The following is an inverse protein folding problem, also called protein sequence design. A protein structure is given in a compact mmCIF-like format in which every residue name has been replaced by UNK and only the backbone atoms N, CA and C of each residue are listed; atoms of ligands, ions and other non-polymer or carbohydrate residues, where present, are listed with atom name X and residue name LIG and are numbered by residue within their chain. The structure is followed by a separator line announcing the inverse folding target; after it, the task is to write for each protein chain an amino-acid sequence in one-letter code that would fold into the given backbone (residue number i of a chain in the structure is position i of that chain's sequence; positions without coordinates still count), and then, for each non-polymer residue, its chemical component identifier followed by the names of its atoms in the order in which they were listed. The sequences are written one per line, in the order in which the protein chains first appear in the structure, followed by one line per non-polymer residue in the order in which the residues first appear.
data_IF_750394044167
#
_entry.id   IF_750394044167
#
_cell.length_a   1.000
_cell.length_b   1.000
_cell.length_c   1.000
_cell.angle_alpha   90.00
_cell.angle_beta   90.00
_cell.angle_gamma   90.00
#
_symmetry.space_group_name_H-M   'P 1'
#
loop_
_entity.id
_entity.type
_entity.pdbx_description
1 polymer ?
#
# COMPACT_ATOMS: atom_id res chain seq x y z
N UNK A 1 -19.25 -2.47 -18.43
CA UNK A 1 -18.98 -1.63 -17.74
C UNK A 1 -20.22 -0.88 -16.96
N UNK A 2 -20.54 -1.34 -16.23
CA UNK A 2 -22.05 -0.86 -14.91
C UNK A 2 -21.93 0.75 -15.07
N UNK A 3 -22.82 1.59 -15.57
CA UNK A 3 -22.62 3.16 -15.56
C UNK A 3 -22.73 3.33 -14.00
N UNK A 4 -22.09 4.59 -13.40
CA UNK A 4 -21.35 4.44 -12.19
C UNK A 4 -20.60 4.07 -11.58
N UNK A 5 -19.26 3.21 -12.61
CA UNK A 5 -17.86 2.64 -12.10
C UNK A 5 -16.89 3.79 -12.93
N UNK A 6 -16.71 4.81 -11.27
CA UNK A 6 -16.15 5.90 -10.99
C UNK A 6 -14.76 5.79 -10.19
N UNK A 7 -13.41 5.54 -10.67
CA UNK A 7 -12.28 5.41 -9.61
C UNK A 7 -11.84 6.30 -9.11
N UNK A 8 -12.45 7.03 -8.28
CA UNK A 8 -12.03 8.91 -7.50
C UNK A 8 -9.96 8.68 -7.31
N UNK A 9 -9.56 8.28 -8.51
CA UNK A 9 -7.80 7.97 -8.11
C UNK A 9 -7.19 9.29 -7.51
N UNK A 10 -7.42 10.66 -7.01
CA UNK A 10 -6.71 11.47 -6.75
C UNK A 10 -7.02 11.05 -5.05
N UNK A 11 -8.17 10.71 -4.51
CA UNK A 11 -9.07 10.51 -3.78
C UNK A 11 -8.37 9.16 -3.27
N UNK A 12 -8.20 8.20 -3.71
CA UNK A 12 -7.42 6.91 -2.94
C UNK A 12 -6.24 7.32 -3.13
N UNK A 13 -5.19 8.41 -3.52
CA UNK A 13 -3.77 8.82 -3.71
C UNK A 13 -4.02 8.98 -2.09
N UNK A 14 -4.56 10.49 -1.70
CA UNK A 14 -4.44 11.22 -0.42
C UNK A 14 -4.62 10.50 0.43
N UNK A 15 -6.09 9.84 0.23
CA UNK A 15 -6.61 8.62 1.64
C UNK A 15 -5.43 7.05 1.99
N UNK A 16 -4.69 6.38 1.32
CA UNK A 16 -4.10 5.94 0.90
C UNK A 16 -2.43 6.24 1.82
N UNK A 17 -1.98 7.66 1.19
CA UNK A 17 -1.43 8.28 1.62
C UNK A 17 -1.40 8.35 3.48
N UNK A 18 -2.83 8.70 3.71
CA UNK A 18 -3.18 9.04 4.94
C UNK A 18 -2.96 7.61 6.01
N UNK A 19 -3.87 6.57 5.42
CA UNK A 19 -3.73 5.58 5.81
C UNK A 19 -2.43 4.88 6.39
N UNK A 20 -1.27 5.09 5.27
CA UNK A 20 -0.01 4.53 5.66
C UNK A 20 0.51 5.24 6.69
N UNK A 21 0.56 6.47 6.91
CA UNK A 21 1.07 7.34 7.66
C UNK A 21 0.49 6.57 9.55
N UNK A 22 -1.18 6.31 9.47
CA UNK A 22 -1.75 6.36 10.72
C UNK A 22 -1.36 4.62 11.05
N UNK A 23 -1.16 3.65 10.22
CA UNK A 23 -0.31 2.21 10.47
C UNK A 23 0.80 2.45 11.21
N UNK A 24 1.75 2.99 10.91
CA UNK A 24 3.15 3.31 10.95
C UNK A 24 2.90 3.98 12.31
N UNK A 25 2.38 5.06 12.33
CA UNK A 25 2.03 6.36 14.06
C UNK A 25 1.73 5.17 15.13
N UNK A 26 0.78 4.34 14.55
CA UNK A 26 -0.19 2.97 15.60
C UNK A 26 0.92 1.99 16.01
N UNK A 27 2.07 1.67 14.60
CA UNK A 27 2.85 0.86 15.27
C UNK A 27 4.26 1.49 15.97
N UNK A 28 4.69 2.40 15.84
CA UNK A 28 5.53 2.88 16.67
C UNK A 28 5.39 2.98 18.10
N UNK A 29 4.06 3.85 18.35
CA UNK A 29 3.06 3.96 19.68
C UNK A 29 3.26 2.33 20.26
N UNK A 30 2.83 1.41 20.05
CA UNK A 30 3.00 0.23 20.37
C UNK A 30 4.47 -0.59 20.29
N UNK A 31 5.44 0.04 20.28
CA UNK A 31 7.25 -0.11 20.17
C UNK A 31 7.14 -1.42 18.94
N UNK A 32 6.61 -1.78 18.03
CA UNK A 32 6.47 -2.89 16.94
C UNK A 32 7.00 -2.36 15.73
N UNK A 33 8.34 -2.71 15.84
CA UNK A 33 9.50 -2.16 14.89
C UNK A 33 8.57 -2.83 13.15
N UNK A 34 8.02 -2.19 12.38
CA UNK A 34 7.60 -2.47 11.07
C UNK A 34 8.93 -2.85 10.38
N UNK A 35 9.00 -4.37 10.34
CA UNK A 35 10.41 -4.67 10.20
C UNK A 35 10.70 -4.61 8.38
N UNK A 36 9.24 -4.80 7.75
CA UNK A 36 9.04 -4.95 6.48
C UNK A 36 9.66 -2.93 6.06
N UNK A 37 9.08 -2.57 6.71
CA UNK A 37 9.56 -1.07 6.25
C UNK A 37 11.15 -0.90 6.05
N UNK A 38 12.00 -1.47 7.13
CA UNK A 38 13.34 -1.13 7.30
C UNK A 38 14.32 -1.85 6.48
N UNK A 39 13.81 -3.01 5.78
CA UNK A 39 14.23 -3.82 4.58
C UNK A 39 14.59 -2.70 3.35
N UNK A 40 13.86 -2.22 3.26
CA UNK A 40 13.81 -1.54 1.61
C UNK A 40 14.70 0.24 2.36
N UNK A 41 15.36 0.37 1.25
CA UNK A 41 16.19 2.08 1.21
C UNK A 41 14.67 2.87 0.72
N UNK A 42 13.44 2.71 0.36
CA UNK A 42 12.54 3.41 0.38
C UNK A 42 11.26 2.50 0.55
N UNK A 43 11.19 2.01 1.95
CA UNK A 43 10.08 1.40 2.76
C UNK A 43 8.71 1.86 2.87
N UNK A 44 8.91 3.21 3.25
CA UNK A 44 7.87 4.07 2.89
C UNK A 44 7.16 3.81 1.65
N UNK A 45 7.16 4.44 0.73
CA UNK A 45 6.94 4.33 -0.63
C UNK A 45 6.70 3.12 -0.86
N UNK A 46 7.53 1.75 -0.73
CA UNK A 46 7.18 0.67 -1.01
C UNK A 46 5.87 -0.09 -0.19
N UNK A 47 5.51 0.15 1.18
CA UNK A 47 4.14 0.47 1.30
C UNK A 47 3.17 0.70 0.85
N UNK A 48 3.94 2.00 0.41
CA UNK A 48 2.28 3.03 -0.01
C UNK A 48 2.25 1.87 -1.13
N UNK A 49 2.87 1.75 -2.07
CA UNK A 49 2.49 1.37 -3.53
C UNK A 49 1.74 0.10 -3.19
N UNK A 50 2.11 -1.27 -2.16
CA UNK A 50 1.09 -2.01 -1.87
C UNK A 50 0.09 -2.15 -1.22
N UNK A 51 -0.23 -1.25 -0.27
CA UNK A 51 -1.39 -0.82 -0.08
C UNK A 51 -2.27 0.11 -1.24
N UNK A 52 -1.94 0.80 -1.87
CA UNK A 52 -2.47 1.14 -3.61
C UNK A 52 -2.71 0.14 -4.27
N UNK A 53 -1.71 -0.61 -4.11
CA UNK A 53 -2.45 -2.08 -5.53
C UNK A 53 -3.38 -3.03 -4.67
N UNK A 54 -3.14 -2.99 -3.28
CA UNK A 54 -4.10 -4.04 -2.35
C UNK A 54 -5.67 -3.16 -2.71
N UNK A 55 -5.51 -1.49 -2.43
CA UNK A 55 -6.57 -0.87 -2.70
C UNK A 55 -7.90 -1.40 -4.08
N UNK A 56 -6.82 -1.28 -5.09
CA UNK A 56 -7.05 -1.33 -6.18
C UNK A 56 -7.79 -2.67 -6.83
N UNK A 57 -6.99 -3.39 -5.74
CA UNK A 57 -7.54 -4.66 -6.18
C UNK A 57 -8.83 -4.79 -5.73
N UNK A 58 -8.99 -4.58 -4.72
CA UNK A 58 -10.46 -4.87 -3.78
C UNK A 58 -11.45 -4.24 -4.03
N UNK A 59 -11.17 -3.07 -4.87
CA UNK A 59 -12.24 -1.96 -5.18
C UNK A 59 -12.42 -2.70 -6.52
N UNK A 60 -11.90 -3.25 -7.78
CA UNK A 60 -11.85 -4.02 -8.56
C UNK A 60 -12.79 -4.92 -8.16
N UNK A 61 -12.73 -6.02 -7.37
CA UNK A 61 -13.39 -7.44 -6.85
C UNK A 61 -14.85 -6.98 -6.21
N UNK A 62 -14.41 -6.14 -5.45
CA UNK A 62 -16.09 -5.49 -4.87
C UNK A 62 -16.89 -4.95 -5.99
N UNK A 63 -16.18 -4.35 -7.29
CA UNK A 63 -17.00 -3.77 -8.09
C UNK A 63 -17.96 -2.39 -7.59
N UNK A 64 -17.14 -2.13 -6.58
CA UNK A 64 -17.34 -0.80 -5.92
C UNK A 64 -18.22 0.17 -7.04
N UNK A 65 -18.88 1.36 -6.15
CA UNK A 65 -19.74 2.65 -6.65
C UNK A 65 -18.83 3.90 -5.91
N UNK A 66 -18.46 4.96 -6.62
CA UNK A 66 -17.73 6.20 -5.41
C UNK A 66 -18.58 6.04 -4.18
N UNK A 67 -19.58 5.84 -4.11
CA UNK A 67 -20.60 6.63 -2.63
C UNK A 67 -20.18 5.00 -1.53
N UNK A 68 -19.53 4.12 -2.13
CA UNK A 68 -18.81 2.91 -1.23
C UNK A 68 -17.08 3.11 -0.63
N UNK A 69 -16.84 4.04 -1.46
CA UNK A 69 -15.24 4.62 -1.44
C UNK A 69 -14.82 4.47 0.79
N UNK A 70 -15.58 5.00 1.25
CA UNK A 70 -15.20 4.96 2.76
C UNK A 70 -15.78 2.93 3.49
N UNK A 71 -16.22 2.33 2.60
CA UNK A 71 -16.82 1.45 3.36
C UNK A 71 -15.18 -0.09 2.82
N UNK A 72 -15.06 0.45 1.32
CA UNK A 72 -13.99 0.00 0.36
C UNK A 72 -12.13 0.17 1.55
N UNK A 73 -12.01 1.48 2.02
CA UNK A 73 -11.23 1.79 2.64
C UNK A 73 -11.09 1.08 3.76
N UNK A 74 -12.00 0.95 4.32
CA UNK A 74 -12.16 0.71 5.68
C UNK A 74 -11.56 -0.77 5.54
N UNK A 75 -12.43 -1.88 5.30
CA UNK A 75 -11.96 -3.09 4.80
C UNK A 75 -10.52 -3.53 4.36
N UNK A 76 -10.18 -2.73 3.90
CA UNK A 76 -8.58 -2.66 2.99
C UNK A 76 -7.61 -1.96 4.34
N UNK A 77 -8.06 -1.20 5.07
CA UNK A 77 -7.52 -0.92 6.48
C UNK A 77 -7.40 -2.16 7.39
N UNK A 78 -8.79 -2.46 7.20
CA UNK A 78 -8.62 -3.73 8.35
C UNK A 78 -7.92 -5.06 7.89
N UNK A 79 -8.44 -5.77 6.31
CA UNK A 79 -7.16 -6.48 6.11
C UNK A 79 -5.85 -6.24 5.90
N UNK A 80 -5.49 -5.09 5.74
CA UNK A 80 -3.80 -4.63 5.40
C UNK A 80 -2.98 -4.85 7.03
N UNK A 81 -3.84 -4.13 8.02
CA UNK A 81 -3.50 -4.41 9.78
C UNK A 81 -3.23 -5.90 10.11
N UNK A 82 -4.38 -6.69 9.78
CA UNK A 82 -4.85 -7.99 10.36
C UNK A 82 -3.19 -8.90 9.67
N UNK A 83 -3.18 -8.38 8.29
CA UNK A 83 -2.13 -9.43 7.57
C UNK A 83 -0.74 -8.78 7.91
N UNK A 84 -0.58 -7.62 8.07
CA UNK A 84 0.80 -6.88 8.79
C UNK A 84 0.82 -7.50 10.50
N UNK A 85 -0.18 -7.75 11.28
CA UNK A 85 -0.43 -8.42 12.82
C UNK A 85 0.36 -9.75 12.67
N UNK A 86 0.00 -10.06 11.28
CA UNK A 86 0.24 -11.69 11.48
C UNK A 86 1.97 -12.24 11.45
N UNK A 87 2.10 -13.57 12.19
CA UNK A 87 3.62 -13.75 11.86
C UNK A 87 4.10 -13.88 10.33
N UNK A 88 3.55 -14.05 9.78
CA UNK A 88 3.90 -13.96 8.57
C UNK A 88 4.30 -12.58 7.46
N UNK A 89 2.98 -11.64 7.59
CA UNK A 89 2.98 -10.59 7.16
C UNK A 89 3.61 -8.87 8.06
N UNK A 90 4.32 -9.79 9.25
CA UNK A 90 5.75 -8.67 10.11
C UNK A 90 6.64 -9.15 9.50
N UNK A 91 7.01 -10.02 8.62
CA UNK A 91 8.70 -10.31 8.27
C UNK A 91 9.15 -9.69 7.39
N UNK A 92 8.60 -8.82 5.92
CA UNK A 92 8.93 -8.60 4.95
C UNK A 92 7.85 -7.85 4.29
N UNK A 93 8.41 -7.23 3.25
CA UNK A 93 7.03 -6.45 2.47
C UNK A 93 6.28 -7.81 1.30
N UNK A 94 6.94 -8.80 0.70
CA UNK A 94 6.68 -10.08 0.18
C UNK A 94 5.82 -11.22 0.40
N UNK A 95 6.09 -11.40 1.72
CA UNK A 95 5.64 -12.09 3.05
C UNK A 95 3.85 -11.50 3.03
N UNK A 96 4.26 -9.57 3.27
CA UNK A 96 2.79 -8.75 3.52
C UNK A 96 2.05 -8.95 2.11
N UNK A 97 2.64 -8.42 1.08
CA UNK A 97 1.85 -9.09 -0.17
C UNK A 97 1.69 -10.42 -0.87
N UNK A 98 2.42 -11.13 -0.33
CA UNK A 98 1.56 -12.60 -0.15
C UNK A 98 0.39 -12.99 -0.03
N UNK A 99 0.24 -12.62 1.50
CA UNK A 99 -0.75 -12.63 2.63
C UNK A 99 -2.03 -11.56 2.15
N UNK A 100 -2.05 -10.84 1.34
CA UNK A 100 -3.40 -9.76 0.79
C UNK A 100 -3.24 -10.01 -0.45
N UNK A 101 -2.74 -11.33 -1.06
CA UNK A 101 -2.76 -11.84 -2.17
C UNK A 101 -2.63 -10.64 -3.33
N UNK A 102 -1.70 -9.67 -3.16
CA UNK A 102 -1.28 -8.81 -4.09
C UNK A 102 -0.14 -9.71 -5.16
N UNK A 103 -0.10 -9.83 -6.61
CA UNK A 103 0.71 -10.53 -7.37
C UNK A 103 1.09 -9.39 -8.31
N UNK A 104 2.88 -9.74 -8.17
CA UNK A 104 2.92 -9.03 -9.36
C UNK A 104 4.06 -7.91 -9.14
N UNK A 105 4.07 -7.55 -7.74
CA UNK A 105 5.11 -6.16 -7.27
C UNK A 105 6.12 -6.28 -7.30
N UNK A 106 6.82 -5.27 -8.26
CA UNK A 106 8.57 -5.51 -7.76
C UNK A 106 9.16 -5.07 -6.95
N UNK A 107 9.24 -4.90 -5.61
CA UNK A 107 10.09 -4.77 -4.68
C UNK A 107 11.79 -4.00 -5.09
N UNK A 108 12.12 -3.14 -4.56
CA UNK A 108 13.52 -2.77 -5.24
C UNK A 108 13.38 -1.67 -6.37
N UNK A 109 12.18 -1.71 -7.27
CA UNK A 109 12.79 -1.07 -8.36
C UNK A 109 12.50 0.36 -7.95
N UNK A 110 11.84 1.10 -6.89
CA UNK A 110 12.19 2.62 -6.97
C UNK A 110 13.39 2.84 -6.40
N UNK A 111 14.28 1.74 -6.40
CA UNK A 111 15.83 2.13 -6.22
C UNK A 111 16.62 2.56 -7.13
N UNK A 112 16.23 1.53 -8.13
CA UNK A 112 16.72 2.06 -9.52
C UNK A 112 16.47 3.18 -10.62
N UNK A 113 14.97 3.82 -9.93
CA UNK A 113 14.72 4.66 -10.42
C UNK A 113 15.17 6.15 -10.01
N UNK A 114 15.87 6.41 -9.41
CA UNK A 114 17.02 7.27 -8.67
C UNK A 114 17.78 8.51 -9.56
N UNK A 115 18.01 7.42 -10.46
CA UNK A 115 19.07 7.90 -11.86
C UNK A 115 18.54 9.34 -12.36
N UNK A 116 17.49 9.99 -12.23
CA UNK A 116 16.58 11.27 -12.85
C UNK A 116 17.43 12.82 -12.26
N UNK A 117 18.54 12.87 -12.51
CA UNK A 117 19.34 13.48 -12.24
C UNK A 117 21.10 13.59 -12.84
N UNK A 118 21.38 12.55 -13.50
CA UNK A 118 22.85 12.65 -13.89
C UNK A 118 23.03 12.65 -15.32
N UNK A 119 22.18 13.24 -16.04
CA UNK A 119 22.18 13.62 -17.48
C UNK A 119 21.94 15.14 -17.67
N UNK A 120 23.24 15.43 -17.61
CA UNK A 120 22.93 17.07 -16.99
C UNK A 120 23.98 18.27 -16.45
N UNK A 121 24.82 17.75 -16.47
CA UNK A 121 26.49 18.50 -16.40
C UNK A 121 26.83 18.08 -18.20
N UNK A 122 26.96 20.04 -18.34
CA UNK A 122 27.69 20.16 -19.46
C UNK A 122 28.97 20.28 -19.16
#
# INVERSE_FOLDING_TARGET
KKEGFYYPFATVGIAVSKAVVEIMEKKDAEGALVRPFLQHCNGLEELYCLFFMFFHKIWDESQAQYMEFTSVLETVKGKFLSTLNSKEGSTDLESLAAGLGVDGYEFGSLSSGLEWGRDGER
#
